data_IF_935886291477
#
_entry.id   IF_935886291477
#
_cell.length_a   1.000
_cell.length_b   1.000
_cell.length_c   1.000
_cell.angle_alpha   90.00
_cell.angle_beta   90.00
_cell.angle_gamma   90.00
#
_symmetry.space_group_name_H-M   'P 1'
#
loop_
_entity.id
_entity.type
_entity.pdbx_description
1 polymer ?
#
# COMPACT_ATOMS: atom_id res chain seq x y z
N UNK A 1 16.62 11.03 23.50
CA UNK A 1 15.36 11.44 22.43
C UNK A 1 14.48 10.64 22.54
N UNK A 2 13.45 10.20 23.90
CA UNK A 2 12.50 9.58 22.82
C UNK A 2 11.95 9.48 21.59
N UNK A 3 12.30 8.17 20.78
CA UNK A 3 11.88 8.26 19.81
C UNK A 3 10.60 7.68 19.81
N UNK A 4 9.32 8.73 19.12
CA UNK A 4 7.79 7.98 18.60
C UNK A 4 7.82 6.55 18.63
N UNK A 5 7.64 5.79 19.17
CA UNK A 5 7.87 4.47 18.80
C UNK A 5 6.74 3.63 18.30
N UNK A 6 5.77 4.63 18.28
CA UNK A 6 4.25 4.88 17.65
C UNK A 6 3.82 4.94 16.51
N UNK A 7 3.41 4.69 14.95
CA UNK A 7 2.84 5.23 14.16
C UNK A 7 1.42 5.01 13.95
N UNK A 8 0.17 5.57 13.58
CA UNK A 8 -0.82 5.66 12.92
C UNK A 8 -1.18 6.01 11.55
N UNK A 9 -1.32 4.75 11.06
CA UNK A 9 -1.49 4.59 9.39
C UNK A 9 -2.79 4.25 9.16
N UNK A 10 -3.51 4.60 7.64
CA UNK A 10 -4.77 4.14 6.96
C UNK A 10 -4.34 3.00 6.07
N UNK A 11 -5.41 2.02 6.66
CA UNK A 11 -5.70 1.08 5.32
C UNK A 11 -5.41 1.15 3.97
N UNK A 12 -4.22 0.68 3.17
CA UNK A 12 -3.92 0.94 1.92
C UNK A 12 -4.40 -0.39 1.00
N UNK A 13 -4.20 -0.27 -0.34
CA UNK A 13 -4.82 -1.61 -1.32
C UNK A 13 -2.77 -1.75 -2.49
N UNK A 14 -2.52 -2.35 -1.71
CA UNK A 14 -1.01 -2.62 -2.26
C UNK A 14 -0.36 -1.32 -1.93
N UNK A 15 -0.27 -1.25 -0.65
CA UNK A 15 0.54 0.05 0.25
C UNK A 15 1.64 0.68 -0.60
N UNK A 16 1.98 2.04 -1.13
CA UNK A 16 3.09 2.58 -1.47
C UNK A 16 4.49 2.06 -0.87
N UNK A 17 5.38 2.51 -1.39
CA UNK A 17 6.72 1.96 -0.54
C UNK A 17 7.15 3.06 0.97
N UNK A 18 6.73 3.65 0.96
CA UNK A 18 6.36 5.27 2.02
C UNK A 18 5.92 4.49 3.08
N UNK A 19 4.90 3.71 2.44
CA UNK A 19 3.94 3.10 3.45
C UNK A 19 4.75 2.13 4.39
N UNK A 20 5.23 1.22 3.92
CA UNK A 20 6.40 0.08 3.81
C UNK A 20 7.73 0.52 4.85
N UNK A 21 8.14 1.79 4.56
CA UNK A 21 9.42 1.93 5.16
C UNK A 21 9.42 2.88 6.17
N UNK A 22 7.86 3.61 6.33
CA UNK A 22 8.08 3.97 7.59
C UNK A 22 7.43 2.97 9.04
N UNK A 23 6.29 1.81 7.67
CA UNK A 23 6.31 0.68 8.77
C UNK A 23 7.37 -0.13 9.71
N UNK A 24 8.14 -0.68 8.89
CA UNK A 24 9.75 -1.47 9.26
C UNK A 24 10.63 -0.63 10.74
N UNK A 25 10.36 0.93 10.74
CA UNK A 25 10.86 1.52 11.50
C UNK A 25 10.20 1.69 12.71
N UNK A 26 8.90 0.96 13.00
CA UNK A 26 8.01 1.37 14.45
C UNK A 26 8.49 0.19 14.92
N UNK A 27 8.10 0.40 16.42
CA UNK A 27 7.41 -1.04 17.42
C UNK A 27 6.17 -1.28 16.99
N UNK A 28 5.24 -0.24 17.53
CA UNK A 28 3.96 -0.17 17.42
C UNK A 28 2.69 0.07 16.19
N UNK A 29 2.32 -0.43 15.60
CA UNK A 29 1.78 0.33 14.18
C UNK A 29 0.05 -0.27 14.50
N UNK A 30 0.10 1.54 14.47
CA UNK A 30 -1.65 1.10 14.17
C UNK A 30 -2.48 1.16 13.45
N UNK A 31 -3.70 0.60 12.41
CA UNK A 31 -4.47 0.93 11.40
C UNK A 31 -5.78 1.28 11.68
N UNK A 32 -5.57 2.30 11.60
CA UNK A 32 -7.51 3.06 11.54
C UNK A 32 -8.38 2.54 10.81
N UNK A 33 -9.13 2.07 11.47
CA UNK A 33 -10.19 0.97 11.18
C UNK A 33 -12.19 1.90 11.00
N UNK A 34 -12.07 3.01 12.09
CA UNK A 34 -12.99 4.03 12.11
C UNK A 34 -13.18 5.08 11.50
N UNK A 35 -12.11 5.73 10.63
CA UNK A 35 -12.05 6.59 9.98
C UNK A 35 -13.01 6.41 8.62
N UNK A 36 -13.91 8.12 8.58
CA UNK A 36 -14.17 8.03 7.03
C UNK A 36 -13.77 7.69 5.75
N UNK A 37 -14.06 6.60 4.95
CA UNK A 37 -13.78 6.73 3.72
C UNK A 37 -13.20 8.09 3.16
N UNK A 38 -12.65 8.24 2.44
CA UNK A 38 -11.82 9.51 1.40
C UNK A 38 -11.71 8.79 0.07
N UNK A 39 -12.00 9.55 -0.81
CA UNK A 39 -11.75 9.38 -2.48
C UNK A 39 -10.65 9.75 -2.42
N UNK A 40 -9.84 9.40 -3.77
CA UNK A 40 -8.38 9.84 -4.10
C UNK A 40 -7.37 9.27 -2.88
N UNK A 41 -7.65 8.19 -2.29
CA UNK A 41 -5.88 7.66 -1.57
C UNK A 41 -5.92 6.69 -1.86
N UNK A 42 -4.78 6.21 -0.91
CA UNK A 42 -4.27 4.80 -1.09
C UNK A 42 -5.14 3.54 -0.21
N UNK A 43 -6.23 3.84 0.19
CA UNK A 43 -7.04 3.05 0.51
C UNK A 43 -7.95 2.12 -0.32
N UNK A 44 -8.23 2.63 -1.21
CA UNK A 44 -9.04 1.88 -2.83
C UNK A 44 -8.11 1.73 -3.51
N UNK A 45 -6.82 2.22 -4.03
CA UNK A 45 -6.29 2.43 -5.07
C UNK A 45 -4.63 2.02 -4.94
N UNK A 46 -3.56 1.49 -5.78
CA UNK A 46 -2.73 1.75 -5.87
C UNK A 46 -2.35 2.41 -7.27
N UNK A 47 -0.30 2.71 -7.13
CA UNK A 47 -0.10 3.39 -8.27
C UNK A 47 1.09 2.53 -8.87
N UNK A 48 1.09 1.87 -10.10
CA UNK A 48 2.26 1.00 -10.66
C UNK A 48 2.55 1.84 -12.12
N UNK A 49 4.20 1.46 -12.54
CA UNK A 49 4.75 1.90 -13.62
C UNK A 49 4.55 1.12 -14.82
N UNK A 50 3.05 1.24 -15.85
CA UNK A 50 3.01 0.57 -17.09
C UNK A 50 3.83 1.47 -18.00
N UNK A 51 4.24 0.63 -19.51
CA UNK A 51 4.58 0.98 -20.36
C UNK A 51 4.11 2.33 -21.13
N UNK A 52 3.00 3.06 -20.72
CA UNK A 52 2.81 4.71 -20.81
C UNK A 52 2.83 5.13 -20.07
N UNK A 53 3.65 5.05 -18.61
CA UNK A 53 3.21 5.31 -17.03
C UNK A 53 3.12 5.60 -16.20
N UNK A 54 2.29 5.99 -15.17
CA UNK A 54 1.77 5.77 -13.65
C UNK A 54 0.55 5.55 -13.96
N UNK A 55 -0.14 3.95 -13.55
CA UNK A 55 -1.18 3.75 -13.66
C UNK A 55 -1.76 3.80 -12.45
N UNK A 56 -3.02 3.85 -12.44
CA UNK A 56 -4.00 3.91 -10.90
C UNK A 56 -4.96 2.85 -11.38
N UNK A 57 -4.49 1.71 -10.40
CA UNK A 57 -5.67 0.31 -10.22
C UNK A 57 -6.86 1.03 -8.88
N UNK A 58 -7.95 1.10 -9.44
CA UNK A 58 -8.77 1.51 -8.44
C UNK A 58 -9.79 0.66 -8.02
N UNK A 59 -10.34 -0.16 -6.85
CA UNK A 59 -11.23 -0.80 -6.59
C UNK A 59 -12.57 0.08 -6.20
N UNK A 60 -13.53 -0.47 -7.05
CA UNK A 60 -14.73 0.60 -6.73
C UNK A 60 -15.31 -0.05 -5.20
N UNK A 61 -16.01 0.45 -4.56
CA UNK A 61 -16.51 0.46 -3.55
C UNK A 61 -18.24 1.16 -3.47
N UNK A 62 -18.67 0.44 -2.49
CA UNK A 62 -20.21 0.52 -2.65
C UNK A 62 -20.80 1.90 -1.79
N UNK A 63 -21.24 3.19 -2.21
CA UNK A 63 -21.56 4.65 -1.77
C UNK A 63 -22.61 4.23 -1.58
N UNK A 64 -23.04 4.14 0.22
CA UNK A 64 -24.40 4.72 0.43
C UNK A 64 -24.99 6.09 0.24
N UNK A 65 -26.21 6.04 0.21
CA UNK A 65 -26.73 7.58 0.25
C UNK A 65 -26.82 8.73 1.05
N UNK A 66 -26.05 7.67 2.80
CA UNK A 66 -26.08 8.07 3.62
C UNK A 66 -25.53 9.02 4.73
N UNK A 67 -24.77 8.89 6.09
CA UNK A 67 -23.31 9.63 5.83
C UNK A 67 -22.35 8.93 5.56
N UNK A 68 -21.19 9.35 6.12
CA UNK A 68 -20.01 8.90 5.50
C UNK A 68 -19.60 7.87 6.28
N UNK A 69 -19.16 7.04 5.70
CA UNK A 69 -19.35 5.14 5.54
C UNK A 69 -17.47 5.01 6.80
N UNK A 70 -17.35 4.37 7.44
CA UNK A 70 -16.13 3.97 8.25
C UNK A 70 -15.76 3.40 7.26
N UNK A 71 -14.33 2.90 7.30
CA UNK A 71 -13.52 2.05 6.19
C UNK A 71 -13.62 0.80 6.33
N UNK A 72 -14.01 0.17 7.69
CA UNK A 72 -14.29 -1.37 8.27
C UNK A 72 -15.78 -1.76 7.80
N UNK A 73 -16.57 -1.17 7.39
CA UNK A 73 -18.03 -1.02 6.81
C UNK A 73 -18.52 -1.06 5.28
N UNK A 74 -16.95 -0.37 4.69
CA UNK A 74 -16.85 -0.07 3.06
C UNK A 74 -16.76 -1.55 2.41
N UNK A 75 -18.09 -1.88 1.74
CA UNK A 75 -17.96 -2.65 1.06
C UNK A 75 -16.86 -2.41 -0.55
N UNK A 76 -17.16 -4.28 -0.89
CA UNK A 76 -16.44 -3.78 -2.50
C UNK A 76 -17.68 -3.94 -3.48
N UNK A 77 -17.61 -3.31 -4.48
CA UNK A 77 -18.24 -3.57 -5.75
C UNK A 77 -18.07 -4.70 -6.89
N UNK A 78 -18.49 -5.35 -6.90
CA UNK A 78 -18.52 -6.61 -8.12
C UNK A 78 -19.27 -6.55 -9.69
N UNK A 79 -19.59 -5.07 -9.42
CA UNK A 79 -20.55 -4.52 -10.77
C UNK A 79 -19.79 -4.22 -12.27
N UNK A 80 -18.56 -3.94 -12.05
CA UNK A 80 -17.18 -4.18 -12.98
C UNK A 80 -16.36 -4.97 -12.56
N UNK A 81 -15.60 -5.57 -13.39
CA UNK A 81 -14.78 -6.72 -13.61
C UNK A 81 -13.38 -6.27 -13.34
N UNK A 82 -13.49 -5.56 -12.35
CA UNK A 82 -12.25 -4.80 -11.75
C UNK A 82 -10.82 -5.56 -11.49
N UNK A 83 -10.99 -7.04 -10.89
CA UNK A 83 -10.21 -7.72 -10.68
C UNK A 83 -9.31 -8.30 -11.75
N UNK A 84 -10.12 -8.54 -12.98
CA UNK A 84 -9.67 -9.16 -13.92
C UNK A 84 -8.94 -8.21 -14.55
N UNK A 85 -9.15 -7.10 -14.81
CA UNK A 85 -8.45 -5.09 -15.51
C UNK A 85 -7.14 -4.84 -14.37
N UNK A 86 -7.70 -5.32 -13.44
CA UNK A 86 -6.20 -5.18 -12.74
C UNK A 86 -4.91 -6.24 -12.63
N UNK A 87 -5.53 -7.62 -12.70
CA UNK A 87 -4.42 -8.49 -13.04
C UNK A 87 -3.85 -8.76 -14.24
N UNK A 88 -4.67 -7.91 -15.28
CA UNK A 88 -3.99 -7.92 -16.62
C UNK A 88 -3.37 -6.72 -16.67
N UNK A 89 -3.69 -5.36 -16.06
CA UNK A 89 -2.31 -4.62 -16.19
C UNK A 89 -1.28 -5.30 -14.66
N UNK A 90 -1.53 -5.96 -13.98
CA UNK A 90 -0.68 -6.23 -13.32
C UNK A 90 0.92 -7.11 -14.45
N UNK A 91 -0.11 -8.27 -14.62
CA UNK A 91 1.00 -8.69 -15.72
C UNK A 91 1.41 -8.57 -16.92
N UNK A 92 0.55 -7.12 -17.70
CA UNK A 92 1.37 -6.66 -18.67
C UNK A 92 2.88 -5.95 -18.19
N UNK A 93 2.45 -4.90 -16.88
CA UNK A 93 3.63 -4.20 -16.54
C UNK A 93 4.91 -4.49 -15.75
N UNK A 94 4.48 -6.29 -15.52
CA UNK A 94 5.38 -6.83 -14.94
C UNK A 94 5.89 -8.19 -14.95
N UNK A 95 5.54 -8.77 -16.40
CA UNK A 95 5.71 -10.38 -16.33
C UNK A 95 7.49 -10.35 -16.66
N UNK A 96 8.12 -8.80 -17.38
CA UNK A 96 9.31 -9.08 -17.25
C UNK A 96 10.33 -8.49 -16.55
N UNK A 97 9.72 -8.73 -15.08
CA UNK A 97 10.45 -8.08 -14.17
C UNK A 97 10.93 -9.44 -13.52
N UNK A 98 12.21 -9.12 -12.72
CA UNK A 98 13.23 -10.41 -12.35
C UNK A 98 12.30 -11.39 -11.96
N UNK A 99 11.45 -11.32 -10.60
CA UNK A 99 10.69 -11.66 -9.82
C UNK A 99 9.76 -12.09 -10.05
N UNK A 100 8.74 -11.49 -10.99
CA UNK A 100 7.71 -12.00 -11.16
C UNK A 100 6.98 -13.13 -10.88
N UNK A 101 7.69 -14.09 -12.08
CA UNK A 101 7.65 -15.75 -12.40
C UNK A 101 7.50 -15.71 -10.68
N UNK A 102 8.45 -15.44 -9.45
CA UNK A 102 8.46 -16.41 -8.32
C UNK A 102 7.63 -15.93 -7.33
N UNK A 103 6.43 -14.75 -7.27
CA UNK A 103 5.51 -14.06 -6.83
C UNK A 103 4.10 -13.98 -6.91
N UNK A 104 3.97 -14.04 -8.62
CA UNK A 104 2.42 -14.23 -8.65
C UNK A 104 1.47 -15.07 -8.52
N UNK A 105 1.99 -16.39 -8.29
CA UNK A 105 1.07 -16.90 -7.71
C UNK A 105 0.50 -16.76 -6.65
N UNK A 106 1.06 -15.76 -5.37
CA UNK A 106 1.00 -15.48 -4.07
C UNK A 106 0.28 -14.47 -4.16
N UNK A 107 0.38 -13.75 -5.61
CA UNK A 107 -0.47 -12.17 -5.42
C UNK A 107 -1.86 -12.64 -6.56
N UNK A 108 -1.83 -13.23 -7.01
CA UNK A 108 -3.17 -13.84 -8.27
C UNK A 108 -4.24 -14.13 -7.17
N UNK A 109 -4.40 -15.06 -6.58
CA UNK A 109 -5.40 -14.93 -5.64
C UNK A 109 -6.28 -14.21 -5.60
N UNK A 110 -5.94 -12.79 -4.85
CA UNK A 110 -6.55 -11.58 -4.66
C UNK A 110 -7.10 -10.83 -5.60
N UNK A 111 -7.39 -11.56 -6.86
CA UNK A 111 -7.88 -11.00 -8.31
C UNK A 111 -8.71 -12.04 -8.50
N UNK A 112 -8.89 -12.96 -8.14
CA UNK A 112 -9.43 -14.95 -8.30
C UNK A 112 -11.02 -14.32 -7.30
N UNK A 113 -10.77 -14.41 -6.05
CA UNK A 113 -11.74 -14.64 -4.57
C UNK A 113 -12.05 -13.25 -4.46
N UNK A 114 -13.51 -13.51 -4.32
CA UNK A 114 -14.26 -11.77 -3.93
C UNK A 114 -14.16 -11.85 -2.43
N UNK A 115 -13.87 -10.77 -1.33
CA UNK A 115 -14.22 -10.08 -0.44
C UNK A 115 -14.74 -9.26 -0.44
N UNK A 116 -15.67 -9.38 0.70
CA UNK A 116 -16.93 -8.31 1.11
C UNK A 116 -16.61 -6.82 1.12
N UNK A 117 -15.36 -6.94 2.48
CA UNK A 117 -14.97 -5.79 2.96
C UNK A 117 -13.71 -4.97 2.41
N UNK A 118 -13.91 -3.78 2.16
CA UNK A 118 -12.15 -3.62 1.70
C UNK A 118 -11.16 -3.69 2.37
N UNK A 119 -11.38 -3.14 3.69
CA UNK A 119 -10.61 -3.49 5.15
C UNK A 119 -9.79 -4.92 5.43
N UNK A 120 -10.63 -6.11 4.69
CA UNK A 120 -10.65 -7.54 5.09
C UNK A 120 -9.41 -7.68 3.82
N UNK A 121 -10.12 -6.80 2.66
CA UNK A 121 -9.16 -7.41 1.41
C UNK A 121 -7.67 -6.31 1.65
N UNK A 122 -7.42 -5.30 1.80
CA UNK A 122 -6.48 -5.13 2.61
C UNK A 122 -5.60 -5.35 3.72
N UNK A 123 -5.99 -5.90 4.39
CA UNK A 123 -5.07 -6.89 5.59
C UNK A 123 -4.84 -7.94 5.01
N UNK A 124 -5.35 -8.85 4.00
CA UNK A 124 -4.65 -10.10 3.30
C UNK A 124 -4.20 -9.67 2.57
N UNK A 125 -3.74 -8.43 1.93
CA UNK A 125 -2.72 -8.05 1.43
C UNK A 125 -1.93 -7.56 1.94
N UNK A 126 -1.60 -6.71 2.65
CA UNK A 126 -0.98 -6.44 3.55
C UNK A 126 -0.33 -7.63 3.91
N UNK A 127 -0.80 -8.69 4.88
CA UNK A 127 -0.05 -9.75 5.41
C UNK A 127 0.31 -10.91 4.40
N UNK A 128 0.53 -10.87 3.15
CA UNK A 128 1.22 -11.76 2.11
C UNK A 128 2.02 -10.62 1.72
N UNK A 129 2.28 -9.52 1.80
CA UNK A 129 3.09 -8.46 1.53
C UNK A 129 4.49 -8.04 2.43
N UNK A 130 4.13 -8.70 3.66
CA UNK A 130 4.54 -8.84 4.95
C UNK A 130 5.61 -10.23 5.10
N UNK A 131 5.40 -11.04 4.73
CA UNK A 131 5.51 -12.81 4.47
C UNK A 131 6.51 -12.38 3.20
N UNK A 132 6.23 -12.03 2.08
CA UNK A 132 6.93 -11.61 1.18
C UNK A 132 8.22 -11.00 1.00
N UNK A 133 8.38 -10.54 1.58
CA UNK A 133 9.31 -9.19 2.24
C UNK A 133 10.52 -9.54 3.19
N UNK A 134 9.69 -10.92 3.68
CA UNK A 134 10.15 -11.02 5.23
C UNK A 134 10.00 -9.72 6.37
N UNK A 135 8.71 -9.08 6.49
CA UNK A 135 8.47 -8.12 7.39
C UNK A 135 7.92 -8.41 8.42
N UNK A 136 7.86 -8.64 9.78
CA UNK A 136 7.71 -9.02 10.84
C UNK A 136 5.97 -8.21 11.08
N UNK A 137 4.89 -8.66 10.55
CA UNK A 137 3.42 -8.31 10.40
C UNK A 137 3.05 -7.67 12.57
N UNK A 138 3.10 -6.25 12.30
CA UNK A 138 3.26 -5.78 13.87
C UNK A 138 1.99 -4.94 14.05
N UNK A 139 1.25 -5.13 12.92
CA UNK A 139 -0.32 -4.04 12.82
C UNK A 139 -1.14 -4.29 13.42
N UNK A 140 -2.18 -3.30 14.08
CA UNK A 140 -3.06 -4.10 15.15
C UNK A 140 -3.93 -2.73 14.61
N UNK A 141 -5.53 -3.36 14.36
CA UNK A 141 -6.60 -2.38 14.72
C UNK A 141 -6.92 -1.34 15.37
N UNK A 142 -7.27 -0.04 15.00
CA UNK A 142 -7.83 0.64 16.18
C UNK A 142 -9.05 0.48 16.92
N UNK A 143 -8.98 0.65 18.13
CA UNK A 143 -10.25 0.27 18.67
C UNK A 143 -11.46 1.30 18.85
N UNK A 144 -10.99 2.34 18.82
CA UNK A 144 -11.98 3.59 18.39
C UNK A 144 -10.86 4.39 16.86
N UNK A 145 -12.18 5.34 17.41
CA UNK A 145 -11.40 6.75 16.51
C UNK A 145 -10.68 7.79 17.39
N UNK A 146 -10.96 7.83 18.35
CA UNK A 146 -10.26 8.93 19.66
C UNK A 146 -8.93 8.65 20.13
N UNK A 147 -9.03 7.34 19.88
CA UNK A 147 -7.78 6.31 20.82
C UNK A 147 -6.71 6.56 19.97
N UNK A 148 -5.97 7.53 19.95
CA UNK A 148 -4.19 7.76 19.30
C UNK A 148 -3.95 7.36 20.72
N UNK A 149 -3.07 6.63 20.64
CA UNK A 149 -1.94 6.64 21.68
C UNK A 149 -1.04 7.82 21.57
N UNK A 150 -0.74 8.07 23.05
CA UNK A 150 0.24 9.42 23.54
C UNK A 150 2.04 9.10 22.53
N UNK A 151 2.32 10.02 21.83
CA UNK A 151 3.42 9.84 21.26
C UNK A 151 3.19 9.03 20.39
N UNK A 152 2.23 9.16 19.54
CA UNK A 152 2.15 8.40 17.89
C UNK A 152 2.24 9.51 17.16
N UNK A 153 2.64 8.95 15.40
CA UNK A 153 3.07 9.60 14.55
C UNK A 153 2.00 9.12 13.56
N UNK A 154 1.12 10.27 13.83
CA UNK A 154 0.05 10.49 12.77
C UNK A 154 0.11 10.33 11.68
N UNK A 155 0.32 9.37 10.66
CA UNK A 155 -0.09 9.37 8.75
C UNK A 155 -0.50 9.28 8.01
N UNK A 156 -1.75 8.90 8.62
CA UNK A 156 -3.37 8.70 7.78
C UNK A 156 -3.54 9.52 6.36
N UNK A 157 -3.37 10.49 6.56
CA UNK A 157 -3.19 11.71 5.53
C UNK A 157 -1.57 12.30 4.58
N UNK A 158 -0.90 12.07 5.69
CA UNK A 158 0.71 12.25 4.67
C UNK A 158 0.73 11.15 3.96
N UNK A 159 0.45 10.01 4.15
CA UNK A 159 0.78 8.92 2.95
C UNK A 159 -0.33 8.70 2.02
N UNK A 160 -0.63 9.74 1.01
CA UNK A 160 -1.26 10.11 0.08
C UNK A 160 -0.96 10.48 -1.17
N UNK A 161 -1.60 9.99 -2.49
CA UNK A 161 -1.33 10.22 -3.93
C UNK A 161 -1.13 11.63 -4.15
N UNK A 162 -2.11 12.84 -3.24
CA UNK A 162 -2.08 13.80 -3.35
C UNK A 162 -1.03 14.63 -2.89
N UNK A 163 -0.27 13.63 -1.92
CA UNK A 163 0.38 14.92 -0.87
C UNK A 163 2.20 14.39 -1.72
N UNK A 164 3.30 15.38 -1.41
CA UNK A 164 4.40 15.15 -1.76
C UNK A 164 4.72 14.24 -1.49
N UNK A 165 6.01 13.32 -1.52
CA UNK A 165 6.35 12.63 -0.61
C UNK A 165 7.84 13.30 0.84
N UNK A 166 7.83 14.69 0.08
CA UNK A 166 8.66 15.26 0.98
C UNK A 166 8.39 15.99 1.88
N UNK A 167 7.07 15.98 2.55
CA UNK A 167 6.21 16.41 3.43
C UNK A 167 6.44 15.75 4.35
N UNK A 168 6.63 14.49 4.82
CA UNK A 168 7.36 13.35 5.59
C UNK A 168 9.06 13.61 5.65
N UNK A 169 9.53 14.26 6.27
CA UNK A 169 10.35 14.72 6.49
C UNK A 169 11.76 13.21 6.82
N UNK A 170 10.88 11.97 7.67
CA UNK A 170 11.75 10.70 7.66
C UNK A 170 11.48 9.63 6.40
N UNK A 171 11.09 10.38 5.05
CA UNK A 171 10.84 9.58 4.07
C UNK A 171 12.06 10.43 2.91
N UNK A 172 12.72 9.44 2.36
CA UNK A 172 13.70 9.50 1.17
C UNK A 172 13.56 8.59 -0.11
N UNK A 173 12.98 8.30 -0.76
CA UNK A 173 13.10 7.22 -1.82
C UNK A 173 14.24 6.65 -1.99
N UNK A 174 14.62 5.53 -1.96
CA UNK A 174 15.82 5.13 -2.45
C UNK A 174 15.55 4.47 -3.73
N UNK A 175 16.33 5.01 -4.78
CA UNK A 175 16.56 4.12 -6.40
C UNK A 175 16.91 2.91 -6.26
N UNK A 176 15.96 2.32 -6.96
CA UNK A 176 16.29 0.94 -7.61
C UNK A 176 15.54 0.70 -9.29
N UNK A 177 15.94 -0.20 -9.46
CA UNK A 177 15.77 -0.94 -11.39
C UNK A 177 14.43 -1.10 -11.49
N UNK A 178 13.73 -0.77 -12.20
CA UNK A 178 11.88 -0.40 -12.25
C UNK A 178 11.98 -0.55 -13.93
N UNK A 179 10.94 -1.65 -14.53
CA UNK A 179 10.82 -2.33 -15.67
C UNK A 179 11.01 -1.21 -16.76
N UNK A 180 10.58 -0.28 -16.49
CA UNK A 180 10.55 0.85 -17.68
C UNK A 180 11.45 2.32 -17.39
N UNK A 181 12.41 1.35 -16.41
CA UNK A 181 13.57 3.28 -16.05
C UNK A 181 13.81 3.53 -16.89
N UNK A 182 14.44 2.95 -17.89
CA UNK A 182 14.86 3.56 -19.22
C UNK A 182 14.22 4.19 -19.73
N UNK A 183 12.82 4.42 -19.92
CA UNK A 183 11.87 5.28 -20.65
C UNK A 183 11.47 6.38 -19.84
N UNK A 184 11.57 6.15 -18.48
CA UNK A 184 10.97 7.49 -17.62
C UNK A 184 12.10 7.65 -16.45
N UNK A 185 13.00 7.41 -16.41
CA UNK A 185 13.91 7.12 -15.08
C UNK A 185 13.50 6.65 -14.23
N UNK A 186 14.12 7.14 -13.20
CA UNK A 186 13.05 6.48 -11.50
C UNK A 186 11.96 7.12 -11.31
N UNK A 187 11.42 6.32 -10.78
CA UNK A 187 9.43 6.94 -10.13
C UNK A 187 9.43 6.60 -8.80
N UNK A 188 9.65 7.41 -8.06
CA UNK A 188 9.54 6.93 -6.49
C UNK A 188 8.09 6.54 -6.15
N UNK A 189 7.96 6.19 -4.80
CA UNK A 189 6.91 5.91 -3.85
C UNK A 189 5.50 5.08 -5.06
N UNK A 190 6.21 4.03 -5.67
CA UNK A 190 5.04 3.61 -6.49
C UNK A 190 4.23 2.34 -5.53
N UNK A 191 3.87 1.77 -6.21
CA UNK A 191 3.18 0.05 -5.19
C UNK A 191 3.92 -0.57 -4.54
N UNK A 192 4.16 -1.18 -3.50
CA UNK A 192 5.03 -2.12 -3.31
C UNK A 192 5.44 -3.18 -3.90
N UNK A 193 3.96 -3.55 -4.86
CA UNK A 193 4.36 -4.28 -6.34
C UNK A 193 5.22 -3.56 -6.84
N UNK A 194 5.39 -2.88 -7.22
CA UNK A 194 6.60 -2.57 -7.98
C UNK A 194 7.90 -2.73 -7.84
N UNK A 195 8.43 -2.69 -6.67
CA UNK A 195 9.15 -2.79 -5.48
C UNK A 195 9.76 -4.62 -5.39
N UNK A 196 8.55 -5.18 -5.06
CA UNK A 196 8.73 -6.94 -4.95
C UNK A 196 8.82 -7.38 -5.69
N UNK A 197 8.30 -7.42 -7.54
CA UNK A 197 8.49 -7.86 -9.07
C UNK A 197 9.76 -7.21 -9.21
N UNK A 198 10.70 -6.50 -9.12
CA UNK A 198 11.68 -5.35 -9.69
C UNK A 198 12.76 -5.72 -8.91
N UNK A 199 12.84 -6.08 -7.33
CA UNK A 199 14.00 -6.25 -6.47
C UNK A 199 13.61 -7.60 -5.30
N UNK A 200 12.90 -8.50 -5.36
CA UNK A 200 12.44 -9.60 -4.07
C UNK A 200 12.95 -9.29 -2.99
N UNK A 201 13.70 -10.03 -2.65
CA UNK A 201 14.11 -10.47 -1.12
C UNK A 201 15.39 -9.07 -0.82
N UNK A 202 15.45 -8.13 -1.89
CA UNK A 202 16.40 -7.12 -1.59
C UNK A 202 15.54 -6.05 -1.64
N UNK A 203 14.11 -6.30 -1.47
CA UNK A 203 13.25 -5.04 -1.62
C UNK A 203 12.85 -4.15 0.44
N UNK A 204 13.11 -5.51 1.23
CA UNK A 204 13.52 -4.97 2.10
C UNK A 204 14.98 -4.05 2.54
N UNK A 205 16.19 -4.01 2.35
CA UNK A 205 17.17 -3.40 2.19
C UNK A 205 16.92 -1.95 1.47
N UNK A 206 16.03 -2.05 0.73
CA UNK A 206 15.77 -0.38 -0.21
C UNK A 206 14.98 0.26 0.75
N UNK A 207 13.60 -0.22 1.67
CA UNK A 207 12.94 -0.01 2.36
C UNK A 207 13.72 0.48 3.74
N UNK A 208 14.32 0.25 3.97
CA UNK A 208 15.52 0.59 5.44
C UNK A 208 16.14 1.81 4.54
N UNK A 209 17.06 1.87 3.56
CA UNK A 209 17.67 2.87 2.83
C UNK A 209 16.65 4.23 2.61
N UNK A 210 15.20 4.03 2.50
CA UNK A 210 13.94 5.29 2.11
C UNK A 210 13.86 5.46 3.76
N UNK A 211 14.39 5.41 4.97
CA UNK A 211 14.12 5.50 5.97
C UNK A 211 15.13 7.24 6.49
N UNK A 212 14.70 7.91 6.71
CA UNK A 212 15.32 9.26 7.08
C UNK A 212 15.79 9.84 8.86
N UNK A 213 16.85 9.70 9.49
CA UNK A 213 16.81 9.37 10.59
C UNK A 213 17.22 11.28 10.74
#
# INVERSE_FOLDING_TARGET
MNQENNILLSTAYFAPIHFYSRYINHQNIYIEQYENFNKQTYRNRCEILGGNGKISLVIPVIKGRGPKIHIKDLKISYEMDWQRNHWRTIFSAYNSSPYFEFYKDDIQPFFEKKTKYLLDLNQSVHEIICDLLEIENKSQLTEDFEVVPENTINLRETISPKIKTQADKNFQPTEYTQVFSEKFGFIPNLSILDLLFNEGPNGYTILEKSIKF
#
